data_IF_890700286657
#
_entry.id   IF_890700286657
#
_cell.length_a   1.000
_cell.length_b   1.000
_cell.length_c   1.000
_cell.angle_alpha   90.00
_cell.angle_beta   90.00
_cell.angle_gamma   90.00
#
_symmetry.space_group_name_H-M   'P 1'
#
loop_
_entity.id
_entity.type
_entity.pdbx_description
1 polymer ?
#
# COMPACT_ATOMS: atom_id res chain seq x y z
N UNK A 1 -10.21 -4.91 -18.30
CA UNK A 1 -9.54 -4.21 -18.98
C UNK A 1 -8.17 -4.51 -19.62
N UNK A 2 -7.77 -4.69 -20.82
CA UNK A 2 -6.76 -5.01 -21.54
C UNK A 2 -5.45 -4.20 -21.69
N UNK A 3 -4.23 -4.39 -20.73
CA UNK A 3 -3.39 -3.84 -20.80
C UNK A 3 -2.35 -3.27 -22.29
N UNK A 4 -2.63 -3.42 -23.15
CA UNK A 4 -1.75 -3.46 -24.15
C UNK A 4 -1.06 -2.62 -24.28
N UNK A 5 -0.32 -1.60 -23.65
CA UNK A 5 1.05 -1.58 -23.70
C UNK A 5 1.98 -2.08 -22.44
N UNK A 6 1.06 -2.44 -21.57
CA UNK A 6 1.75 -3.15 -20.64
C UNK A 6 2.45 -4.96 -20.99
N UNK A 7 1.50 -5.21 -21.66
CA UNK A 7 1.56 -6.64 -22.70
C UNK A 7 2.88 -6.82 -23.15
N UNK A 8 3.54 -5.41 -23.94
CA UNK A 8 4.54 -5.19 -25.16
C UNK A 8 5.89 -5.31 -23.94
N UNK A 9 5.96 -4.96 -23.04
CA UNK A 9 7.04 -5.21 -22.15
C UNK A 9 8.01 -6.05 -21.92
N UNK A 10 8.64 -6.49 -21.89
CA UNK A 10 9.38 -7.41 -20.88
C UNK A 10 9.16 -7.37 -19.66
N UNK A 11 9.52 -8.29 -19.25
CA UNK A 11 9.72 -8.58 -17.62
C UNK A 11 10.59 -7.49 -16.89
N UNK A 12 11.68 -7.55 -17.32
CA UNK A 12 12.84 -6.21 -16.92
C UNK A 12 12.31 -4.26 -17.30
N UNK A 13 11.67 -4.38 -18.28
CA UNK A 13 11.12 -3.47 -18.59
C UNK A 13 10.10 -3.05 -17.67
N UNK A 14 9.33 -4.02 -17.59
CA UNK A 14 7.82 -3.76 -16.29
C UNK A 14 8.19 -3.93 -14.83
N UNK A 15 9.51 -4.47 -15.00
CA UNK A 15 9.64 -4.02 -13.44
C UNK A 15 10.68 -2.41 -13.06
N UNK A 16 11.32 -2.18 -14.12
CA UNK A 16 11.43 -1.15 -14.46
C UNK A 16 11.03 0.14 -13.98
N UNK A 17 9.51 0.50 -14.58
CA UNK A 17 8.22 1.14 -15.12
C UNK A 17 7.67 0.86 -13.61
N UNK A 18 7.55 -0.12 -12.96
CA UNK A 18 6.58 -0.41 -11.51
C UNK A 18 7.90 0.09 -10.43
N UNK A 19 9.08 0.07 -10.73
CA UNK A 19 10.03 0.77 -9.38
C UNK A 19 10.44 2.24 -10.03
N UNK A 20 10.02 2.80 -10.91
CA UNK A 20 10.30 4.21 -11.44
C UNK A 20 8.80 4.72 -11.02
N UNK A 21 7.68 4.32 -10.95
CA UNK A 21 6.89 4.58 -10.28
C UNK A 21 6.58 4.96 -8.74
N UNK A 22 7.10 3.84 -8.31
CA UNK A 22 6.93 3.21 -6.93
C UNK A 22 8.18 4.34 -6.45
N UNK A 23 9.06 4.76 -6.98
CA UNK A 23 10.33 5.57 -6.20
C UNK A 23 10.44 7.22 -6.78
N UNK A 24 9.35 7.63 -6.63
CA UNK A 24 9.15 9.41 -7.32
C UNK A 24 9.90 9.29 -8.51
N UNK A 25 10.30 8.56 -9.87
CA UNK A 25 10.54 8.58 -10.74
C UNK A 25 11.99 8.65 -10.74
N UNK A 26 12.74 8.15 -10.00
CA UNK A 26 13.38 8.29 -10.18
C UNK A 26 14.29 7.02 -11.31
N UNK A 27 14.75 7.43 -12.16
CA UNK A 27 15.10 6.20 -13.24
C UNK A 27 16.44 5.17 -12.97
N UNK A 28 17.65 6.17 -12.11
CA UNK A 28 19.01 5.33 -11.79
C UNK A 28 18.38 4.35 -10.56
N UNK A 29 17.81 4.42 -9.88
CA UNK A 29 17.60 3.98 -8.53
C UNK A 29 16.28 2.82 -9.49
N UNK A 30 15.53 3.33 -10.25
CA UNK A 30 14.75 2.23 -10.92
C UNK A 30 14.75 1.06 -11.64
N UNK A 31 15.90 1.40 -12.41
CA UNK A 31 16.84 0.54 -12.95
C UNK A 31 17.59 -0.72 -12.44
N UNK A 32 18.35 0.03 -11.10
CA UNK A 32 19.15 -0.76 -9.94
C UNK A 32 18.09 -1.81 -9.44
N UNK A 33 16.60 -1.40 -9.14
CA UNK A 33 15.71 -2.01 -8.45
C UNK A 33 15.20 -3.10 -9.52
N UNK A 34 15.18 -2.99 -11.11
CA UNK A 34 14.63 -3.87 -11.86
C UNK A 34 15.75 -4.52 -12.37
N UNK A 35 17.09 -4.52 -11.90
CA UNK A 35 18.28 -5.91 -12.14
C UNK A 35 19.01 -5.61 -13.11
N UNK A 36 19.14 -4.10 -13.69
CA UNK A 36 19.80 -3.84 -14.33
C UNK A 36 21.28 -3.43 -13.81
N UNK A 37 22.55 -3.82 -14.64
CA UNK A 37 23.98 -3.24 -13.92
C UNK A 37 24.26 -2.07 -12.76
N UNK A 38 24.47 -2.22 -12.13
CA UNK A 38 24.63 -0.55 -11.13
C UNK A 38 25.61 0.25 -12.00
N UNK A 39 26.83 0.00 -12.42
CA UNK A 39 27.86 0.70 -13.09
C UNK A 39 26.94 1.47 -14.38
N UNK A 40 25.64 0.75 -14.93
CA UNK A 40 25.21 1.27 -16.15
C UNK A 40 23.75 2.10 -15.99
N UNK A 41 23.82 1.83 -14.33
CA UNK A 41 22.01 1.96 -14.47
C UNK A 41 21.49 3.50 -14.95
N UNK A 42 22.43 4.41 -14.86
CA UNK A 42 21.46 5.75 -15.70
C UNK A 42 21.90 5.49 -17.16
N UNK A 43 22.59 4.82 -17.43
CA UNK A 43 22.71 4.72 -19.51
C UNK A 43 21.64 3.98 -19.36
N UNK A 44 20.84 3.03 -18.68
CA UNK A 44 19.74 2.12 -18.83
C UNK A 44 18.57 3.17 -18.54
N UNK A 45 18.57 3.60 -17.55
CA UNK A 45 17.69 4.03 -17.45
C UNK A 45 17.00 5.57 -18.56
N UNK A 46 18.29 6.30 -19.12
CA UNK A 46 17.94 6.74 -20.07
C UNK A 46 17.41 6.58 -21.12
N UNK A 47 18.06 5.34 -21.54
CA UNK A 47 17.30 4.10 -22.91
C UNK A 47 16.03 3.76 -22.54
N UNK A 48 15.53 3.52 -21.25
CA UNK A 48 14.70 3.01 -21.50
C UNK A 48 13.18 3.73 -21.34
N UNK A 49 13.54 4.94 -20.36
CA UNK A 49 12.81 6.37 -20.96
C UNK A 49 12.64 6.72 -22.18
N UNK A 50 13.38 6.27 -23.05
CA UNK A 50 13.16 7.25 -24.57
C UNK A 50 12.57 5.63 -25.18
N UNK A 51 12.46 4.71 -24.53
CA UNK A 51 11.76 3.32 -25.31
C UNK A 51 10.34 3.80 -25.61
N UNK A 52 9.75 3.42 -27.07
CA UNK A 52 8.50 3.98 -27.06
C UNK A 52 7.56 2.75 -26.59
N UNK A 53 7.71 1.52 -26.37
CA UNK A 53 7.28 0.37 -25.33
C UNK A 53 6.46 1.32 -23.86
N UNK A 54 7.79 1.34 -23.63
CA UNK A 54 8.05 1.84 -21.84
C UNK A 54 6.84 3.40 -21.91
N UNK A 55 7.18 4.09 -22.80
CA UNK A 55 6.21 5.52 -22.83
C UNK A 55 5.18 5.03 -22.89
N UNK A 56 4.75 4.57 -23.81
CA UNK A 56 3.26 3.89 -24.04
C UNK A 56 2.89 3.46 -22.68
N UNK A 57 3.11 2.18 -22.15
CA UNK A 57 2.94 1.88 -20.76
C UNK A 57 2.84 3.07 -19.72
N UNK A 58 3.86 3.87 -20.45
CA UNK A 58 3.76 4.79 -18.51
C UNK A 58 2.37 5.82 -18.88
N UNK A 59 2.66 5.86 -20.03
CA UNK A 59 0.87 6.85 -20.34
C UNK A 59 -0.73 6.07 -20.03
N UNK A 60 -0.57 5.05 -20.92
CA UNK A 60 -1.79 4.02 -19.62
C UNK A 60 -1.60 3.89 -18.48
N UNK A 61 -0.64 3.21 -18.05
CA UNK A 61 -0.53 3.85 -16.18
C UNK A 61 -1.40 5.39 -15.76
N UNK A 62 -0.51 6.04 -16.79
CA UNK A 62 -1.24 7.70 -16.12
C UNK A 62 -2.93 7.80 -16.16
N UNK A 63 -3.17 7.02 -17.30
CA UNK A 63 -4.92 7.48 -17.66
C UNK A 63 -5.35 7.00 -16.87
N UNK A 64 -4.79 5.05 -16.36
CA UNK A 64 -5.92 4.49 -15.46
C UNK A 64 -5.87 5.06 -14.36
N UNK A 65 -4.41 5.69 -14.02
CA UNK A 65 -5.00 5.98 -12.51
C UNK A 65 -5.79 7.76 -12.18
N UNK A 66 -5.45 8.22 -13.27
CA UNK A 66 -6.59 9.47 -13.39
C UNK A 66 -7.97 9.04 -13.60
N UNK A 67 -8.32 7.80 -14.55
CA UNK A 67 -9.92 7.60 -14.24
C UNK A 67 -10.13 6.37 -12.86
N UNK A 68 -9.38 6.09 -12.54
CA UNK A 68 -9.75 5.59 -11.23
C UNK A 68 -9.20 6.43 -9.68
N UNK A 69 -8.85 7.51 -9.80
CA UNK A 69 -8.91 8.47 -9.62
C UNK A 69 -10.26 9.43 -9.45
N UNK A 70 -10.88 10.13 -10.39
CA UNK A 70 -11.59 10.03 -11.19
C UNK A 70 -13.04 9.25 -10.23
N UNK A 71 -13.15 8.06 -10.51
CA UNK A 71 -13.93 7.60 -9.95
C UNK A 71 -14.30 7.28 -8.64
N UNK A 72 -13.15 6.94 -7.71
CA UNK A 72 -13.05 7.56 -6.11
C UNK A 72 -13.56 9.11 -6.26
N UNK A 73 -13.16 9.79 -6.52
CA UNK A 73 -13.38 11.00 -6.23
C UNK A 73 -15.15 11.30 -6.37
N UNK A 74 -16.36 10.59 -7.69
CA UNK A 74 -17.19 10.58 -7.71
C UNK A 74 -17.92 9.72 -6.57
N UNK A 75 -17.53 8.59 -6.83
CA UNK A 75 -18.10 8.13 -5.43
C UNK A 75 -18.03 8.34 -3.76
N UNK A 76 -16.66 9.15 -3.62
CA UNK A 76 -16.64 10.13 -2.48
C UNK A 76 -18.00 11.25 -2.28
N UNK A 77 -18.42 11.82 -3.47
CA UNK A 77 -19.34 13.03 -3.52
C UNK A 77 -20.20 12.44 -3.62
N UNK A 78 -20.35 11.20 -4.20
CA UNK A 78 -22.33 10.23 -4.12
C UNK A 78 -22.43 10.03 -2.85
N UNK A 79 -21.67 9.24 -2.10
CA UNK A 79 -21.31 8.66 -0.41
C UNK A 79 -21.64 9.88 0.39
N UNK A 80 -21.00 11.53 0.55
CA UNK A 80 -20.34 12.17 1.22
C UNK A 80 -21.26 12.56 2.11
N UNK A 81 -22.60 13.00 1.34
CA UNK A 81 -23.58 13.22 2.70
C UNK A 81 -24.23 11.94 3.15
N UNK A 82 -24.28 10.69 3.04
CA UNK A 82 -24.79 9.70 4.35
C UNK A 82 -23.77 8.99 5.22
N UNK A 83 -22.36 9.04 4.44
CA UNK A 83 -21.35 8.33 4.77
C UNK A 83 -20.04 9.39 5.13
N UNK A 84 -19.92 9.85 6.98
CA UNK A 84 -19.18 10.67 7.25
C UNK A 84 -17.89 9.66 6.75
N UNK A 85 -16.78 10.40 6.33
CA UNK A 85 -15.51 10.25 6.53
C UNK A 85 -14.93 9.95 7.89
N UNK A 86 -13.77 9.23 7.84
CA UNK A 86 -12.67 9.45 9.16
C UNK A 86 -12.63 10.38 9.54
N UNK A 87 -11.76 11.11 8.89
CA UNK A 87 -11.61 12.82 9.80
C UNK A 87 -12.79 13.28 10.32
N UNK A 88 -13.93 13.29 9.88
CA UNK A 88 -15.13 13.82 10.46
C UNK A 88 -15.67 13.20 11.47
N UNK A 89 -15.29 11.60 11.47
CA UNK A 89 -15.94 10.88 12.71
C UNK A 89 -14.74 11.21 14.09
N UNK A 90 -13.34 11.04 13.37
CA UNK A 90 -12.22 11.77 14.25
C UNK A 90 -12.35 13.06 15.03
N UNK A 91 -13.21 14.32 14.14
CA UNK A 91 -12.98 15.25 14.54
C UNK A 91 -14.38 15.67 15.29
N UNK A 92 -15.20 14.80 15.48
CA UNK A 92 -16.68 14.75 16.38
C UNK A 92 -16.19 13.94 17.33
N UNK A 93 -15.26 12.63 17.56
CA UNK A 93 -14.71 12.20 18.90
C UNK A 93 -13.89 12.93 19.48
N UNK A 94 -13.00 14.09 19.19
CA UNK A 94 -12.25 14.78 19.06
C UNK A 94 -13.20 16.52 19.99
N UNK A 95 -13.70 16.72 19.69
CA UNK A 95 -14.34 17.69 20.00
C UNK A 95 -15.38 17.33 21.81
N UNK A 96 -15.73 16.01 21.63
CA UNK A 96 -16.20 14.98 22.90
C UNK A 96 -15.56 15.34 23.44
N UNK A 97 -14.53 14.71 23.53
CA UNK A 97 -13.17 14.70 24.31
C UNK A 97 -12.77 16.41 25.07
N UNK A 98 -12.54 17.22 24.21
CA UNK A 98 -12.07 18.66 24.26
C UNK A 98 -13.18 19.28 25.07
N UNK A 99 -14.46 19.33 24.54
CA UNK A 99 -15.66 19.87 25.07
C UNK A 99 -16.37 19.03 26.55
N UNK A 100 -16.83 19.56 27.81
CA UNK A 100 -17.48 19.35 28.30
C UNK A 100 -19.21 19.93 28.56
N UNK A 101 -19.06 20.68 27.31
CA UNK A 101 -20.70 21.09 27.59
C UNK A 101 -20.65 21.29 25.33
N UNK A 102 -21.80 20.94 24.90
CA UNK A 102 -22.60 20.92 23.84
C UNK A 102 -22.76 22.24 23.11
N UNK A 103 -23.43 22.12 22.02
CA UNK A 103 -23.79 23.79 21.14
C UNK A 103 -25.20 24.39 21.69
N UNK A 104 -25.67 23.63 22.94
CA UNK A 104 -26.77 24.28 23.53
C UNK A 104 -26.25 24.44 24.93
N UNK A 105 -25.40 24.42 25.35
CA UNK A 105 -24.32 24.74 26.85
C UNK A 105 -24.86 23.61 27.91
N UNK A 106 -25.01 22.61 27.78
CA UNK A 106 -25.14 21.29 27.98
C UNK A 106 -24.30 20.56 28.40
N UNK A 107 -24.22 19.97 29.57
CA UNK A 107 -23.11 19.07 29.90
C UNK A 107 -23.21 17.91 29.37
N UNK A 108 -22.07 17.51 28.56
CA UNK A 108 -22.01 16.18 27.68
C UNK A 108 -21.72 15.28 28.61
N UNK A 109 -22.39 13.71 28.89
CA UNK A 109 -22.26 13.01 29.73
C UNK A 109 -20.54 12.42 29.36
N UNK A 110 -20.12 12.28 30.86
CA UNK A 110 -18.77 11.63 31.17
C UNK A 110 -18.62 10.47 30.12
N UNK A 111 -19.91 9.61 29.99
CA UNK A 111 -19.26 8.42 29.86
C UNK A 111 -19.28 8.36 28.12
N UNK A 112 -19.99 9.27 27.09
CA UNK A 112 -19.81 9.49 26.05
C UNK A 112 -18.30 10.07 25.45
N UNK A 113 -18.18 10.74 27.10
CA UNK A 113 -16.52 11.72 26.90
C UNK A 113 -15.54 10.21 26.57
N UNK A 114 -15.40 9.44 27.34
CA UNK A 114 -14.87 8.43 27.93
C UNK A 114 -14.91 7.38 26.64
N UNK A 115 -15.79 7.31 25.87
CA UNK A 115 -16.14 6.92 24.69
C UNK A 115 -15.39 6.87 23.49
N UNK A 116 -15.64 8.35 23.87
CA UNK A 116 -14.85 9.01 22.47
C UNK A 116 -13.50 8.63 22.29
N UNK A 117 -13.22 9.29 23.59
CA UNK A 117 -11.23 8.65 24.04
C UNK A 117 -10.86 7.76 23.99
N UNK A 118 -11.44 6.84 24.08
CA UNK A 118 -11.54 4.97 23.89
C UNK A 118 -11.11 4.61 22.06
N UNK A 119 -12.29 5.39 21.64
CA UNK A 119 -12.85 5.33 20.34
C UNK A 119 -10.91 5.70 19.41
N UNK A 120 -10.81 6.89 19.50
CA UNK A 120 -9.83 7.88 19.30
C UNK A 120 -8.51 6.64 19.69
N UNK A 121 -8.17 6.67 20.97
CA UNK A 121 -7.44 5.86 21.23
C UNK A 121 -7.12 4.52 20.40
N UNK A 122 -8.16 3.65 20.25
CA UNK A 122 -8.01 2.59 19.23
C UNK A 122 -7.71 2.63 17.60
N UNK A 123 -8.69 3.97 17.18
CA UNK A 123 -8.38 4.47 15.46
C UNK A 123 -6.57 4.69 15.81
N UNK A 124 -6.08 5.46 16.64
CA UNK A 124 -4.40 5.58 16.42
C UNK A 124 -3.77 4.61 17.12
N UNK A 125 -4.08 3.04 17.21
CA UNK A 125 -3.21 1.72 17.31
C UNK A 125 -2.36 1.92 18.83
N UNK A 126 -3.20 2.87 19.81
CA UNK A 126 -2.52 2.83 21.29
C UNK A 126 -2.67 1.91 21.88
N UNK A 127 -3.51 0.84 21.05
CA UNK A 127 -4.05 -0.50 22.40
C UNK A 127 -3.05 -1.62 21.61
N UNK A 128 -2.51 -2.44 22.10
CA UNK A 128 -2.39 -4.12 21.68
C UNK A 128 -3.44 -4.91 21.99
N UNK A 129 -3.85 -5.51 21.24
CA UNK A 129 -4.69 -6.77 21.22
C UNK A 129 -3.80 -8.00 21.41
N UNK A 130 -3.88 -8.86 22.58
CA UNK A 130 -3.22 -10.12 22.46
C UNK A 130 -3.70 -10.84 21.46
N UNK A 131 -3.19 -11.14 20.61
CA UNK A 131 -4.01 -12.41 19.29
C UNK A 131 -2.95 -13.71 19.80
N UNK A 132 -3.84 -14.82 20.41
CA UNK A 132 -3.07 -15.89 20.73
C UNK A 132 -3.25 -16.93 19.26
N UNK A 133 -2.44 -17.68 18.84
CA UNK A 133 -2.17 -18.53 17.70
C UNK A 133 -1.74 -19.65 18.43
N UNK A 134 -2.99 -20.30 18.51
CA UNK A 134 -2.92 -21.83 18.62
C UNK A 134 -3.64 -22.83 17.63
N UNK A 135 -3.00 -24.12 17.35
CA UNK A 135 -3.91 -25.51 16.94
C UNK A 135 -4.99 -25.16 16.79
N UNK A 136 -5.97 -26.08 16.34
CA UNK A 136 -7.11 -26.21 16.81
C UNK A 136 -7.14 -27.11 18.18
N UNK A 137 -8.20 -26.61 18.63
CA UNK A 137 -8.70 -27.37 20.41
C UNK A 137 -7.12 -27.09 21.24
N UNK A 138 -6.64 -25.46 21.04
CA UNK A 138 -5.20 -25.19 21.66
C UNK A 138 -3.83 -26.19 21.33
N UNK A 139 -4.26 -27.10 20.61
CA UNK A 139 -2.64 -27.87 20.32
C UNK A 139 -1.72 -26.32 19.72
N UNK A 140 -0.60 -27.53 19.19
CA UNK A 140 0.66 -26.66 19.12
C UNK A 140 0.56 -26.44 17.46
N UNK A 141 0.92 -25.06 16.92
CA UNK A 141 0.66 -24.91 15.46
C UNK A 141 1.65 -26.11 14.89
N UNK A 142 0.93 -26.25 13.59
CA UNK A 142 1.86 -27.33 12.73
C UNK A 142 3.43 -26.69 12.19
N UNK A 143 4.22 -27.14 12.92
CA UNK A 143 5.85 -27.14 12.45
C UNK A 143 5.73 -27.68 10.94
N UNK A 144 6.13 -26.49 10.12
CA UNK A 144 6.94 -27.27 8.27
C UNK A 144 8.26 -27.67 8.64
N UNK A 145 8.72 -28.39 9.08
CA UNK A 145 10.21 -29.23 8.85
C UNK A 145 10.40 -29.08 7.19
N UNK A 146 11.99 -28.11 6.99
CA UNK A 146 11.90 -27.99 5.55
C UNK A 146 13.72 -28.77 5.62
N UNK A 147 13.49 -30.28 4.87
CA UNK A 147 14.60 -30.82 4.70
C UNK A 147 15.35 -29.90 3.58
N UNK A 148 16.45 -29.34 3.84
CA UNK A 148 17.53 -28.66 2.58
C UNK A 148 18.52 -30.21 1.95
N UNK A 149 17.82 -30.58 0.73
CA UNK A 149 18.82 -32.02 0.43
C UNK A 149 19.60 -30.72 -0.47
N UNK A 150 21.24 -31.12 -0.14
CA UNK A 150 22.36 -30.72 -0.50
C UNK A 150 22.59 -31.36 -1.92
N UNK A 151 22.34 -29.90 -2.88
CA UNK A 151 22.88 -30.94 -4.53
C UNK A 151 23.81 -31.31 -4.55
N UNK A 152 23.67 -32.33 -4.89
CA UNK A 152 25.43 -33.60 -4.97
C UNK A 152 25.86 -32.63 -6.11
N UNK A 153 26.80 -31.52 -6.04
CA UNK A 153 27.44 -31.40 -7.39
C UNK A 153 29.08 -31.54 -7.49
N UNK A 154 29.01 -33.03 -7.75
CA UNK A 154 30.48 -34.06 -8.37
C UNK A 154 30.82 -32.87 -9.49
N UNK A 155 31.99 -31.96 -9.46
CA UNK A 155 32.12 -31.83 -10.48
C UNK A 155 33.02 -32.73 -10.93
N UNK A 156 32.95 -33.18 -12.02
CA UNK A 156 34.09 -34.26 -12.94
C UNK A 156 35.03 -33.20 -13.55
N UNK A 157 36.09 -33.01 -13.41
CA UNK A 157 36.96 -32.08 -14.01
C UNK A 157 37.66 -33.52 -14.68
N UNK A 158 37.01 -33.75 -16.11
CA UNK A 158 37.99 -34.63 -16.96
C UNK A 158 38.51 -33.61 -18.22
#
# INVERSE_FOLDING_TARGET
MDFEALSKLTSKQRAFLTHYLGNGQDGTKAAIAAGYSDKAASKQAYTLLNNPNVQAAWKEMGEVTSSHHAIVTEIREQYAANIASIFEIQEFWTKLVRSNKDENGDYIKLDARIRASELLAKNMGMFVDKIEHSGKDGADLPCITLNFIKSDTTINNG
#
